data_IF_939971840839
#
_entry.id   IF_939971840839
#
_cell.length_a   1.000
_cell.length_b   1.000
_cell.length_c   1.000
_cell.angle_alpha   90.00
_cell.angle_beta   90.00
_cell.angle_gamma   90.00
#
_symmetry.space_group_name_H-M   'P 1'
#
loop_
_entity.id
_entity.type
_entity.pdbx_description
1 polymer ?
#
# COMPACT_ATOMS: atom_id res chain seq x y z
N UNK A 1 -14.64 -15.24 15.55
CA UNK A 1 -15.85 -13.96 15.11
C UNK A 1 -14.88 -13.06 13.78
N UNK A 2 -15.62 -12.61 12.41
CA UNK A 2 -15.20 -11.83 11.91
C UNK A 2 -14.96 -10.33 12.01
N UNK A 3 -14.22 -9.35 11.38
CA UNK A 3 -14.15 -8.10 12.01
C UNK A 3 -13.83 -7.62 10.73
N UNK A 4 -14.91 -6.13 10.42
CA UNK A 4 -14.64 -5.97 9.14
C UNK A 4 -14.44 -4.42 8.87
N UNK A 5 -13.66 -3.71 10.03
CA UNK A 5 -13.20 -2.76 10.26
C UNK A 5 -11.78 -2.58 9.85
N UNK A 6 -11.04 -1.23 9.31
CA UNK A 6 -9.52 -1.30 9.28
C UNK A 6 -8.11 -1.63 10.70
N UNK A 7 -9.23 -1.24 12.03
CA UNK A 7 -8.02 -0.80 13.00
C UNK A 7 -8.30 -2.21 13.99
N UNK A 8 -7.48 -2.84 14.29
CA UNK A 8 -7.47 -4.13 15.10
C UNK A 8 -7.62 -3.76 16.46
N UNK A 9 -8.41 -4.48 17.60
CA UNK A 9 -9.19 -4.11 18.37
C UNK A 9 -8.39 -4.75 19.79
N UNK A 10 -7.87 -5.84 19.28
CA UNK A 10 -7.27 -6.50 21.04
C UNK A 10 -5.98 -6.12 20.91
N UNK A 11 -5.88 -5.56 22.01
CA UNK A 11 -4.58 -4.69 22.10
C UNK A 11 -3.87 -5.71 23.46
N UNK A 12 -2.23 -5.95 22.66
CA UNK A 12 -1.86 -6.88 23.75
C UNK A 12 -1.81 -6.78 25.14
N UNK A 13 -1.45 -5.30 25.40
CA UNK A 13 -1.22 -4.64 27.00
C UNK A 13 -2.67 -4.87 27.55
N UNK A 14 -3.86 -5.52 27.35
CA UNK A 14 -4.70 -5.61 27.94
C UNK A 14 -4.72 -6.77 28.56
N UNK A 15 -4.33 -7.74 28.13
CA UNK A 15 -3.93 -9.44 27.79
C UNK A 15 -2.13 -9.76 28.45
N UNK A 16 -2.29 -9.06 29.46
CA UNK A 16 -0.88 -9.16 30.13
C UNK A 16 -0.76 -8.94 31.56
N UNK A 17 0.09 -10.02 32.54
CA UNK A 17 -0.03 -9.78 33.61
C UNK A 17 -0.77 -11.06 34.47
N UNK A 18 -0.43 -11.34 35.68
CA UNK A 18 -1.00 -12.59 36.50
C UNK A 18 -2.25 -12.75 36.57
N UNK A 19 -3.04 -12.05 36.36
CA UNK A 19 -4.49 -12.12 36.86
C UNK A 19 -4.94 -11.67 34.82
N UNK A 20 -4.38 -11.72 33.84
CA UNK A 20 -4.91 -11.83 32.44
C UNK A 20 -5.82 -12.64 31.91
N UNK A 21 -6.69 -11.84 31.60
CA UNK A 21 -8.13 -12.67 30.56
C UNK A 21 -7.17 -13.18 29.39
N UNK A 22 -7.27 -14.69 28.70
CA UNK A 22 -7.17 -15.08 27.53
C UNK A 22 -7.89 -13.80 26.22
N UNK A 23 -6.93 -13.70 25.36
CA UNK A 23 -7.57 -12.76 24.35
C UNK A 23 -8.80 -13.65 23.90
N UNK A 24 -10.01 -13.42 23.11
CA UNK A 24 -10.54 -13.64 22.10
C UNK A 24 -10.53 -13.95 20.86
N UNK A 25 -10.47 -14.86 20.33
CA UNK A 25 -10.63 -15.37 18.78
C UNK A 25 -11.16 -14.57 18.15
N UNK A 26 -10.56 -13.33 17.53
CA UNK A 26 -11.06 -12.32 16.18
C UNK A 26 -10.23 -12.54 14.85
N UNK A 27 -10.37 -12.59 13.98
CA UNK A 27 -10.13 -12.04 12.46
C UNK A 27 -10.16 -10.87 11.98
N UNK A 28 -9.31 -10.48 12.00
CA UNK A 28 -9.20 -9.22 11.46
C UNK A 28 -8.14 -9.13 10.44
N UNK A 29 -8.24 -8.56 9.10
CA UNK A 29 -7.16 -8.34 7.68
C UNK A 29 -6.41 -7.65 7.95
N UNK A 30 -6.16 -6.44 8.89
CA UNK A 30 -4.68 -5.73 9.86
C UNK A 30 -4.70 -6.23 10.30
N UNK A 31 -3.25 -5.68 11.10
CA UNK A 31 -2.73 -5.99 11.78
C UNK A 31 -1.53 -5.05 12.36
N UNK A 32 -1.45 -5.15 13.88
CA UNK A 32 0.24 -4.49 14.20
C UNK A 32 0.71 -4.86 15.62
N UNK A 33 2.03 -4.92 15.75
CA UNK A 33 2.57 -5.65 16.63
C UNK A 33 2.34 -5.33 18.08
N UNK A 34 1.32 -4.28 18.08
CA UNK A 34 0.56 -4.63 19.60
C UNK A 34 -0.55 -4.97 19.66
N UNK A 35 -1.12 -5.56 18.45
CA UNK A 35 -2.81 -6.25 18.29
C UNK A 35 -2.24 -7.49 18.60
N UNK A 36 -3.45 -8.91 19.01
CA UNK A 36 -3.88 -9.78 19.19
C UNK A 36 -4.62 -10.30 18.60
N UNK A 37 -5.32 -9.86 17.12
CA UNK A 37 -6.45 -10.28 16.32
C UNK A 37 -5.61 -11.19 15.49
N UNK A 38 -6.28 -12.00 14.92
CA UNK A 38 -5.82 -13.20 14.28
C UNK A 38 -5.84 -12.69 12.74
N UNK A 39 -4.86 -12.31 12.02
CA UNK A 39 -4.38 -11.62 10.28
C UNK A 39 -5.20 -12.80 9.59
N UNK A 40 -5.94 -12.56 8.68
CA UNK A 40 -6.77 -13.24 7.43
C UNK A 40 -6.15 -12.23 5.87
N UNK A 41 -6.36 -12.69 5.10
CA UNK A 41 -6.37 -12.42 3.86
C UNK A 41 -7.67 -11.18 3.87
N UNK A 42 -7.45 -10.06 3.68
CA UNK A 42 -8.85 -8.97 3.37
C UNK A 42 -9.74 -9.71 2.31
N UNK A 43 -11.18 -8.98 1.78
CA UNK A 43 -11.97 -8.87 1.02
C UNK A 43 -11.52 -8.74 -0.38
N UNK A 44 -10.60 -8.02 -0.77
CA UNK A 44 -9.73 -7.93 -1.88
C UNK A 44 -9.22 -8.96 -2.50
N UNK A 45 -8.44 -10.18 -1.56
CA UNK A 45 -7.85 -10.96 -1.86
C UNK A 45 -8.91 -12.20 -3.22
N UNK A 46 -10.56 -12.13 -2.69
CA UNK A 46 -11.71 -12.73 -3.70
C UNK A 46 -12.38 -12.04 -4.74
N UNK A 47 -11.91 -10.37 -5.08
CA UNK A 47 -11.98 -9.39 -5.54
C UNK A 47 -12.80 -8.89 -4.61
N UNK A 48 -13.01 -7.32 -5.57
CA UNK A 48 -14.45 -6.49 -5.20
C UNK A 48 -15.28 -6.06 -6.21
N UNK A 49 -16.20 -6.58 -6.46
CA UNK A 49 -16.98 -5.83 -7.51
C UNK A 49 -17.35 -4.06 -7.87
N UNK A 50 -17.92 -4.31 -6.81
CA UNK A 50 -18.03 -2.63 -6.64
C UNK A 50 -17.32 -1.41 -6.98
N UNK A 51 -15.64 -1.82 -6.47
CA UNK A 51 -14.61 -1.20 -6.94
C UNK A 51 -13.86 -1.36 -8.15
N UNK A 52 -14.31 -2.80 -8.76
CA UNK A 52 -13.68 -3.10 -9.83
C UNK A 52 -12.32 -3.79 -9.69
N UNK A 53 -12.46 -4.38 -8.07
CA UNK A 53 -10.83 -5.00 -7.79
C UNK A 53 -10.98 -6.73 -8.47
N UNK A 54 -10.69 -7.05 -9.52
CA UNK A 54 -10.37 -8.52 -9.68
C UNK A 54 -9.68 -9.39 -8.63
N UNK A 55 -10.11 -10.87 -8.46
CA UNK A 55 -9.70 -11.52 -7.80
C UNK A 55 -8.05 -11.39 -7.93
N UNK A 56 -7.33 -11.73 -6.91
CA UNK A 56 -6.28 -11.65 -6.98
C UNK A 56 -5.55 -12.51 -7.80
N UNK A 57 -5.88 -13.83 -8.09
CA UNK A 57 -5.68 -14.44 -9.26
C UNK A 57 -5.25 -13.83 -10.33
N UNK A 58 -6.56 -13.25 -10.58
CA UNK A 58 -6.65 -12.55 -11.88
C UNK A 58 -5.80 -10.84 -12.32
N UNK A 59 -5.80 -10.53 -10.80
CA UNK A 59 -5.15 -9.41 -11.00
C UNK A 59 -3.14 -9.24 -10.87
N UNK A 60 -2.74 -10.43 -10.18
CA UNK A 60 -1.35 -11.06 -10.57
C UNK A 60 -1.37 -11.43 -12.03
N UNK A 61 -1.79 -12.47 -12.60
CA UNK A 61 -1.84 -12.45 -14.29
C UNK A 61 -2.05 -11.50 -14.68
N UNK A 62 -2.54 -10.18 -14.47
CA UNK A 62 -2.73 -9.08 -15.34
C UNK A 62 -1.42 -8.31 -14.90
N UNK A 63 -0.88 -8.24 -13.82
CA UNK A 63 0.58 -7.06 -13.42
C UNK A 63 1.71 -7.88 -13.73
N UNK A 64 1.58 -9.42 -14.06
CA UNK A 64 2.56 -9.88 -14.69
C UNK A 64 2.62 -9.88 -16.19
N UNK A 65 1.49 -9.89 -16.66
CA UNK A 65 1.56 -9.18 -18.54
C UNK A 65 2.16 -7.71 -18.56
N UNK A 66 1.49 -7.02 -17.70
CA UNK A 66 1.83 -5.64 -17.52
C UNK A 66 3.54 -5.68 -17.41
N UNK A 67 3.91 -6.12 -16.62
CA UNK A 67 5.65 -5.74 -16.09
C UNK A 67 6.24 -6.49 -17.32
N UNK A 68 5.92 -7.03 -17.92
CA UNK A 68 6.62 -7.76 -19.34
C UNK A 68 6.61 -6.77 -20.60
N UNK A 69 5.47 -5.93 -20.84
CA UNK A 69 4.92 -4.79 -21.92
C UNK A 69 6.71 -3.94 -22.22
N UNK A 70 6.99 -3.73 -20.64
CA UNK A 70 9.00 -3.25 -20.86
C UNK A 70 9.45 -3.96 -20.10
N UNK A 71 10.77 -3.92 -20.79
CA UNK A 71 12.06 -4.18 -20.15
C UNK A 71 12.33 -3.60 -19.03
N UNK A 72 12.36 -3.65 -17.96
CA UNK A 72 13.23 -3.17 -16.45
C UNK A 72 14.17 -2.09 -17.46
N UNK A 73 14.80 -1.90 -18.11
CA UNK A 73 16.18 -0.89 -18.50
C UNK A 73 15.66 0.09 -18.95
N UNK A 74 14.37 -0.19 -20.11
CA UNK A 74 13.57 0.81 -20.38
C UNK A 74 12.70 1.69 -19.60
N UNK A 75 12.64 1.29 -18.40
CA UNK A 75 11.12 1.91 -17.94
C UNK A 75 11.98 3.28 -17.25
N UNK A 76 10.93 3.97 -17.07
CA UNK A 76 11.28 5.46 -16.32
C UNK A 76 11.70 5.60 -15.43
N UNK A 77 12.74 6.17 -15.41
CA UNK A 77 13.76 5.78 -14.08
C UNK A 77 12.82 6.69 -12.88
N UNK A 78 11.54 6.87 -12.46
CA UNK A 78 11.07 7.63 -11.61
C UNK A 78 10.09 6.80 -10.58
N UNK A 79 10.62 6.96 -8.89
CA UNK A 79 9.54 6.02 -8.39
C UNK A 79 8.28 7.04 -8.67
N UNK A 80 7.53 6.03 -8.52
CA UNK A 80 5.40 6.20 -9.13
C UNK A 80 4.88 6.11 -7.83
N UNK A 81 4.04 6.83 -7.47
CA UNK A 81 2.84 6.67 -6.44
C UNK A 81 1.61 7.53 -7.30
N UNK A 82 0.34 6.50 -7.01
CA UNK A 82 -0.76 6.92 -7.50
C UNK A 82 -1.89 6.32 -6.18
N UNK A 83 -2.39 7.38 -4.88
CA UNK A 83 -3.38 7.38 -3.90
C UNK A 83 -3.92 8.55 -3.52
N UNK A 84 -5.02 8.11 -2.68
CA UNK A 84 -5.55 9.26 -1.59
C UNK A 84 -5.03 9.47 -0.69
N UNK A 85 -4.27 11.08 -1.45
CA UNK A 85 -3.28 12.06 0.17
C UNK A 85 -4.10 11.87 1.71
N UNK A 86 -5.15 11.82 1.33
CA UNK A 86 -6.06 12.41 2.58
C UNK A 86 -6.41 11.26 3.80
N UNK A 87 -6.18 9.75 3.45
CA UNK A 87 -5.95 8.58 4.39
C UNK A 87 -5.27 9.33 6.00
N UNK A 88 -3.90 9.57 5.52
CA UNK A 88 -2.88 9.67 6.31
C UNK A 88 -2.49 10.71 5.94
N UNK A 89 -1.80 11.27 7.10
CA UNK A 89 -1.12 12.71 7.24
C UNK A 89 0.72 12.05 6.47
N UNK A 90 1.12 11.16 6.69
CA UNK A 90 2.35 10.80 5.93
C UNK A 90 2.10 10.35 4.30
N UNK A 91 0.55 10.47 3.70
CA UNK A 91 0.41 10.06 2.49
C UNK A 91 0.38 11.63 2.27
N UNK A 92 -0.36 12.16 3.03
CA UNK A 92 -0.19 14.08 2.90
C UNK A 92 1.26 14.45 2.63
N UNK A 93 2.07 14.00 3.10
CA UNK A 93 3.50 14.35 3.81
C UNK A 93 4.16 14.04 1.92
N UNK A 94 3.52 12.97 1.52
CA UNK A 94 4.77 12.47 0.49
C UNK A 94 4.26 13.09 -0.62
N UNK A 95 2.72 13.90 -0.98
CA UNK A 95 2.96 14.95 -1.81
C UNK A 95 3.72 15.86 -2.12
N UNK A 96 4.67 15.95 -0.92
CA UNK A 96 5.01 17.24 -1.07
C UNK A 96 7.09 17.03 -1.57
N UNK A 97 6.81 15.76 -1.62
CA UNK A 97 8.07 15.37 -2.54
C UNK A 97 8.19 15.49 -4.46
N UNK A 98 6.81 15.33 -4.58
CA UNK A 98 6.58 16.19 -5.81
C UNK A 98 7.27 16.99 -6.29
N UNK A 99 7.15 16.99 -7.87
CA UNK A 99 8.81 17.86 -8.18
C UNK A 99 8.11 19.60 -8.45
N UNK A 100 9.35 20.46 -7.84
CA UNK A 100 8.83 21.75 -7.56
C UNK A 100 9.96 22.69 -8.43
N UNK A 101 9.91 23.94 -8.49
CA UNK A 101 10.63 24.86 -9.44
C UNK A 101 12.01 24.14 -8.49
N UNK A 102 12.15 24.13 -7.02
CA UNK A 102 13.71 24.10 -6.21
C UNK A 102 13.97 22.71 -6.47
N UNK A 103 14.10 21.55 -6.79
CA UNK A 103 13.77 20.15 -6.56
C UNK A 103 13.25 19.13 -7.26
N UNK A 104 13.57 18.21 -7.84
CA UNK A 104 13.10 16.87 -8.42
C UNK A 104 13.51 15.78 -7.51
N UNK A 105 12.60 15.36 -6.66
CA UNK A 105 13.15 14.16 -5.98
C UNK A 105 12.94 12.80 -6.92
N UNK A 106 13.18 13.18 -8.15
CA UNK A 106 12.70 11.17 -9.31
C UNK A 106 11.52 11.29 -9.23
N UNK A 107 10.71 11.82 -8.34
CA UNK A 107 9.16 11.06 -7.70
C UNK A 107 7.88 11.46 -8.84
N UNK A 108 7.21 10.84 -8.92
CA UNK A 108 5.94 11.00 -10.00
C UNK A 108 4.90 10.37 -8.76
N UNK A 109 4.13 11.87 -8.75
CA UNK A 109 3.35 11.36 -7.38
C UNK A 109 1.83 12.22 -7.77
N UNK A 110 0.73 11.03 -7.98
CA UNK A 110 -0.47 11.64 -8.44
C UNK A 110 -1.96 11.21 -6.90
N UNK A 111 -2.54 12.27 -7.09
CA UNK A 111 -3.89 12.46 -6.53
C UNK A 111 -4.98 11.23 -7.66
N UNK A 112 -5.33 10.04 -6.29
CA UNK A 112 -6.31 9.08 -6.95
C UNK A 112 -7.76 9.99 -6.91
N UNK A 113 -8.63 10.01 -7.52
CA UNK A 113 -9.70 10.77 -7.44
C UNK A 113 -10.76 9.33 -7.04
N UNK A 114 -11.30 8.93 -6.08
CA UNK A 114 -12.30 8.12 -5.58
C UNK A 114 -13.41 8.05 -6.47
N UNK A 115 -14.07 9.20 -6.42
CA UNK A 115 -14.96 9.97 -6.38
C UNK A 115 -15.20 9.88 -8.08
N UNK A 116 -14.13 10.48 -8.59
CA UNK A 116 -14.21 10.19 -10.34
C UNK A 116 -14.09 8.88 -10.85
N UNK A 117 -13.53 8.35 -9.81
CA UNK A 117 -12.71 6.53 -10.52
C UNK A 117 -14.32 5.90 -10.69
N UNK A 118 -15.15 5.91 -9.01
CA UNK A 118 -16.25 5.71 -9.31
C UNK A 118 -17.26 5.64 -10.48
N UNK A 119 -17.17 7.31 -11.04
CA UNK A 119 -18.26 7.71 -12.48
C UNK A 119 -17.43 6.94 -13.31
N UNK A 120 -16.45 6.95 -13.27
CA UNK A 120 -15.97 6.65 -14.44
C UNK A 120 -15.43 4.76 -14.47
N UNK A 121 -16.01 4.17 -13.67
CA UNK A 121 -15.84 2.59 -13.61
C UNK A 121 -14.33 2.16 -13.22
N UNK A 122 -13.82 3.00 -12.66
CA UNK A 122 -12.36 2.45 -12.25
C UNK A 122 -11.46 2.28 -13.35
N UNK A 123 -11.53 2.93 -14.27
CA UNK A 123 -10.88 2.18 -16.04
C UNK A 123 -9.34 3.02 -15.13
N UNK A 124 -8.99 3.78 -14.52
CA UNK A 124 -7.62 4.85 -14.28
C UNK A 124 -6.78 4.23 -12.74
N UNK A 125 -7.54 3.10 -12.36
CA UNK A 125 -7.31 2.75 -10.80
C UNK A 125 -6.80 1.54 -11.28
N UNK A 126 -5.82 0.21 -12.46
CA UNK A 126 -5.89 -0.59 -12.61
C UNK A 126 -4.29 -0.63 -12.05
N UNK A 127 -3.80 -1.87 -11.12
CA UNK A 127 -2.27 -2.07 -10.80
C UNK A 127 -1.56 -2.46 -11.75
N UNK A 128 -2.38 -3.40 -12.98
CA UNK A 128 -1.30 -3.62 -14.00
C UNK A 128 -0.86 -2.36 -15.00
N UNK A 129 -1.43 -1.45 -14.96
CA UNK A 129 -0.80 -0.27 -15.69
C UNK A 129 0.13 0.43 -15.07
N UNK A 130 0.38 0.42 -14.03
CA UNK A 130 1.69 0.96 -12.74
C UNK A 130 3.09 0.61 -13.35
N UNK A 131 3.23 -0.89 -13.88
CA UNK A 131 4.61 -1.59 -14.57
C UNK A 131 5.52 -0.52 -15.60
N UNK A 132 4.91 0.42 -15.74
CA UNK A 132 5.62 1.65 -16.83
C UNK A 132 6.96 1.92 -16.20
N UNK A 133 7.00 2.04 -14.61
CA UNK A 133 8.01 2.75 -13.90
C UNK A 133 8.82 1.54 -13.17
N UNK A 134 10.32 2.05 -13.03
CA UNK A 134 11.55 1.44 -12.54
C UNK A 134 11.14 1.05 -10.93
N UNK A 135 10.84 2.02 -10.59
CA UNK A 135 10.14 2.15 -8.69
C UNK A 135 8.55 2.54 -8.41
N UNK A 136 8.41 1.42 -7.93
CA UNK A 136 6.83 1.84 -7.42
C UNK A 136 6.38 1.93 -5.78
N UNK A 137 5.84 3.14 -5.72
CA UNK A 137 5.93 3.42 -3.51
C UNK A 137 4.73 2.58 -3.51
N UNK A 138 4.55 2.38 -2.02
CA UNK A 138 3.84 2.03 -1.32
C UNK A 138 4.05 2.25 0.35
N UNK A 139 2.69 3.34 -0.15
CA UNK A 139 2.29 3.57 1.36
C UNK A 139 1.65 2.96 2.77
N UNK A 140 1.70 1.82 3.54
CA UNK A 140 1.05 0.93 3.96
C UNK A 140 0.39 2.01 4.81
N UNK A 141 -1.18 1.91 4.51
CA UNK A 141 -1.87 2.48 5.77
C UNK A 141 -2.91 1.63 5.90
N UNK A 142 -3.48 1.72 7.02
CA UNK A 142 -4.86 0.80 7.90
C UNK A 142 -5.85 0.54 7.18
N UNK A 143 -5.46 1.18 5.58
CA UNK A 143 -7.04 0.96 5.12
C UNK A 143 -6.31 -0.13 3.61
N UNK A 144 -5.18 -0.17 3.03
CA UNK A 144 -4.59 0.00 2.00
C UNK A 144 -4.59 -1.77 1.77
N UNK A 145 -4.76 -2.55 0.43
CA UNK A 145 -4.79 -3.69 0.18
C UNK A 145 -3.64 -3.27 -0.93
N UNK A 146 -2.88 -2.46 -0.97
CA UNK A 146 -1.54 -1.99 -2.09
C UNK A 146 -1.21 -2.99 -2.15
N UNK A 147 -0.38 -3.51 -0.73
CA UNK A 147 0.38 -4.09 -0.35
C UNK A 147 1.13 -5.93 -0.88
N UNK A 148 0.07 -6.58 -1.46
CA UNK A 148 -0.40 -7.96 -1.71
C UNK A 148 0.71 -7.90 -3.17
N UNK A 149 0.49 -6.88 -3.89
CA UNK A 149 0.38 -6.92 -5.74
C UNK A 149 1.60 -6.75 -6.73
N UNK A 150 2.23 -6.74 -5.94
CA UNK A 150 3.69 -6.19 -6.94
C UNK A 150 4.66 -7.31 -7.62
N UNK A 151 5.11 -7.89 -8.58
CA UNK A 151 6.02 -8.92 -8.50
C UNK A 151 7.18 -8.54 -8.64
N UNK A 152 8.27 -9.35 -7.63
CA UNK A 152 10.07 -8.93 -7.54
C UNK A 152 10.69 -8.58 -8.33
N UNK A 153 9.98 -8.25 -9.38
CA UNK A 153 10.89 -7.17 -10.70
C UNK A 153 10.46 -5.98 -10.88
N UNK A 154 10.35 -4.98 -9.62
CA UNK A 154 10.33 -3.87 -9.43
C UNK A 154 10.66 -3.35 -7.98
N UNK A 155 11.45 -2.73 -8.33
CA UNK A 155 11.89 -2.16 -6.20
C UNK A 155 10.24 -1.48 -5.94
N UNK A 156 9.61 -2.15 -4.97
CA UNK A 156 8.92 -1.27 -3.92
C UNK A 156 9.45 -0.89 -3.16
N UNK A 157 9.48 0.45 -2.94
CA UNK A 157 9.39 1.33 -1.52
C UNK A 157 8.32 1.45 -0.83
N UNK A 158 8.31 0.54 0.36
CA UNK A 158 7.49 0.04 1.41
C UNK A 158 7.74 1.55 2.47
N UNK A 159 7.13 2.43 2.53
CA UNK A 159 7.33 3.34 3.58
C UNK A 159 6.61 3.24 4.43
N UNK A 160 7.20 2.18 5.40
CA UNK A 160 6.48 1.75 6.72
C UNK A 160 6.35 3.03 7.54
N UNK A 161 4.73 2.86 8.71
CA UNK A 161 4.71 3.58 9.53
C UNK A 161 5.96 3.64 11.07
N UNK A 162 6.65 4.93 10.93
CA UNK A 162 7.14 5.54 12.49
C UNK A 162 7.43 4.70 13.28
N UNK A 163 8.66 4.32 13.01
CA UNK A 163 9.67 3.76 13.90
C UNK A 163 10.41 5.39 13.73
N UNK A 164 11.64 6.26 14.71
CA UNK A 164 12.26 7.08 14.14
C UNK A 164 13.27 6.55 13.15
N UNK A 165 13.19 7.20 11.74
CA UNK A 165 13.98 6.84 10.78
C UNK A 165 15.81 7.38 11.30
N UNK A 166 15.96 6.34 11.40
CA UNK A 166 17.64 5.71 11.91
C UNK A 166 18.35 6.57 10.49
N UNK A 167 19.05 7.24 10.75
CA UNK A 167 20.12 8.13 10.33
C UNK A 167 20.52 7.19 8.83
N UNK A 168 20.71 6.18 9.14
CA UNK A 168 21.00 5.43 7.84
C UNK A 168 20.02 5.21 6.74
N UNK A 169 18.80 5.03 7.11
CA UNK A 169 17.39 4.90 5.99
C UNK A 169 17.33 6.14 5.75
N UNK A 170 17.28 7.04 5.81
CA UNK A 170 16.99 8.64 5.75
C UNK A 170 18.36 8.53 4.52
N UNK A 171 19.44 8.42 4.52
CA UNK A 171 20.36 8.26 3.50
C UNK A 171 20.22 7.21 2.09
N UNK A 172 19.67 5.95 2.62
CA UNK A 172 19.39 5.72 1.59
C UNK A 172 18.42 5.98 0.37
N UNK A 173 17.49 6.58 1.15
CA UNK A 173 16.56 7.01 0.27
C UNK A 173 17.10 8.56 -0.77
N UNK A 174 18.38 9.07 0.03
CA UNK A 174 18.97 10.14 -0.99
C UNK A 174 20.48 9.98 -1.75
N UNK A 175 20.28 8.30 -1.93
CA UNK A 175 21.15 7.41 -2.66
C UNK A 175 20.42 7.03 -4.04
N UNK A 176 19.16 7.00 -3.94
CA UNK A 176 18.74 7.30 -5.06
C UNK A 176 18.27 8.38 -5.88
#
# INVERSE_FOLDING_TARGET
>A
MFRCGDIPIIQKRNHQGPNATLPPPLFQYCGHRDALDIVFPDWSFWGWAETNIKPWENTLEGIIKGSKKIKWKNRVPYAYWKGNPYVTSNRGDLMRCNVADKHDWNARLYRQDWAKERKEGYNHSKLEDQCTHSTIGLLETQTSAEISSLPSNGVIITLARHEPLGREEANLLRKI
#
